data_IF_307489215135
#
_entry.id   IF_307489215135
#
_cell.length_a   1.000
_cell.length_b   1.000
_cell.length_c   1.000
_cell.angle_alpha   90.00
_cell.angle_beta   90.00
_cell.angle_gamma   90.00
#
_symmetry.space_group_name_H-M   'P 1'
#
loop_
_entity.id
_entity.type
_entity.pdbx_description
1 polymer ?
#
# COMPACT_ATOMS: atom_id res chain seq x y z
N UNK A 1 7.73 -2.02 -8.54
CA UNK A 1 8.68 -3.17 -7.80
C UNK A 1 10.04 -3.09 -8.69
N UNK A 2 11.31 -2.86 -7.38
CA UNK A 2 12.56 -2.80 -7.90
C UNK A 2 12.83 -4.28 -8.31
N UNK A 3 13.99 -4.44 -9.16
CA UNK A 3 14.33 -5.68 -10.16
C UNK A 3 14.96 -6.45 -8.75
N UNK A 4 15.51 -5.96 -7.58
CA UNK A 4 16.16 -7.03 -6.96
C UNK A 4 14.70 -7.82 -6.14
N UNK A 5 13.93 -6.90 -5.81
CA UNK A 5 12.79 -7.45 -5.00
C UNK A 5 12.16 -8.47 -5.72
N UNK A 6 11.99 -8.49 -7.24
CA UNK A 6 11.80 -9.79 -7.82
C UNK A 6 12.36 -10.70 -7.85
N UNK A 7 13.56 -10.76 -8.21
CA UNK A 7 14.56 -11.35 -8.13
C UNK A 7 14.48 -12.61 -6.71
N UNK A 8 14.12 -11.67 -5.63
CA UNK A 8 14.32 -12.23 -4.12
C UNK A 8 12.94 -12.66 -3.68
N UNK A 9 12.06 -13.31 -4.68
CA UNK A 9 10.47 -12.92 -4.45
C UNK A 9 10.05 -14.33 -5.83
N UNK A 10 10.58 -14.40 -6.76
CA UNK A 10 10.41 -15.03 -7.19
C UNK A 10 11.46 -15.97 -8.00
N UNK A 11 11.00 -16.67 -8.48
CA UNK A 11 12.16 -17.64 -9.60
C UNK A 11 11.76 -17.74 -11.13
N UNK A 12 12.93 -18.03 -11.59
CA UNK A 12 12.26 -18.38 -13.43
C UNK A 12 11.99 -19.68 -14.01
N UNK A 13 11.03 -19.68 -14.31
CA UNK A 13 10.76 -20.95 -14.00
C UNK A 13 10.93 -21.68 -15.59
N UNK A 14 10.52 -20.48 -16.42
CA UNK A 14 10.58 -20.97 -17.92
C UNK A 14 10.37 -19.62 -18.60
N UNK A 15 10.28 -19.76 -19.43
CA UNK A 15 9.64 -19.05 -21.00
C UNK A 15 8.39 -18.78 -21.58
N UNK A 16 7.46 -17.76 -21.74
CA UNK A 16 6.54 -17.70 -22.47
C UNK A 16 6.21 -18.48 -23.64
N UNK A 17 5.58 -19.72 -24.32
CA UNK A 17 5.00 -20.23 -25.32
C UNK A 17 4.50 -19.11 -27.04
N UNK A 18 4.29 -18.19 -26.32
CA UNK A 18 4.01 -17.04 -26.94
C UNK A 18 4.32 -15.72 -27.10
N UNK A 19 3.88 -14.44 -27.54
CA UNK A 19 4.18 -13.04 -27.44
C UNK A 19 3.00 -12.51 -28.14
N UNK A 20 2.46 -11.35 -26.93
CA UNK A 20 1.15 -10.76 -27.55
C UNK A 20 1.52 -9.55 -29.03
N UNK A 21 1.62 -10.16 -30.25
CA UNK A 21 2.02 -8.99 -31.07
C UNK A 21 0.48 -8.30 -32.15
N UNK A 22 1.27 -7.12 -31.95
CA UNK A 22 -0.12 -6.03 -33.07
C UNK A 22 -0.29 -7.11 -34.18
N UNK A 23 -2.12 -6.76 -34.63
CA UNK A 23 -2.17 -6.99 -35.95
C UNK A 23 -3.49 -6.14 -35.79
N UNK A 24 -3.54 -5.36 -36.60
CA UNK A 24 -4.50 -4.21 -37.09
C UNK A 24 -5.16 -3.72 -35.93
N UNK A 25 -4.50 -2.91 -34.96
CA UNK A 25 -4.68 -2.68 -33.81
C UNK A 25 -5.05 -3.65 -32.52
N UNK A 26 -5.85 -5.07 -32.75
CA UNK A 26 -5.39 -6.16 -31.67
C UNK A 26 -4.20 -6.69 -31.48
N UNK A 27 -4.16 -6.90 -30.23
CA UNK A 27 -3.40 -7.93 -29.62
C UNK A 27 -3.79 -9.55 -30.00
N UNK A 28 -2.62 -10.06 -30.85
CA UNK A 28 -2.81 -11.83 -31.07
C UNK A 28 -1.90 -12.12 -30.46
N UNK A 29 -2.03 -13.78 -30.11
CA UNK A 29 -0.89 -14.38 -29.36
C UNK A 29 0.15 -14.86 -30.80
N UNK A 30 1.49 -14.35 -30.66
CA UNK A 30 2.19 -15.02 -31.66
C UNK A 30 3.67 -16.26 -31.18
N UNK A 31 3.25 -17.51 -31.74
CA UNK A 31 4.07 -17.83 -30.98
C UNK A 31 5.58 -18.01 -30.92
N UNK A 32 6.39 -18.32 -29.98
CA UNK A 32 8.08 -18.02 -29.89
C UNK A 32 8.37 -19.37 -29.71
N UNK A 33 10.08 -18.80 -30.17
CA UNK A 33 10.49 -19.62 -30.82
C UNK A 33 11.88 -19.17 -30.24
N UNK A 34 12.96 -20.32 -29.55
CA UNK A 34 14.41 -19.60 -28.89
C UNK A 34 15.25 -19.00 -30.20
N UNK A 35 16.36 -18.06 -30.04
CA UNK A 35 17.08 -18.11 -31.22
C UNK A 35 18.30 -18.53 -30.48
N UNK A 36 19.27 -18.87 -32.22
CA UNK A 36 20.05 -19.50 -31.90
C UNK A 36 21.88 -18.37 -31.35
N UNK A 37 20.69 -17.43 -30.84
CA UNK A 37 21.68 -16.17 -30.11
C UNK A 37 21.13 -16.70 -29.00
N UNK A 38 21.79 -16.58 -27.40
CA UNK A 38 22.19 -16.82 -26.51
C UNK A 38 20.73 -15.13 -25.71
N UNK A 39 20.36 -15.86 -25.15
CA UNK A 39 19.25 -14.26 -24.43
C UNK A 39 17.85 -13.83 -24.94
N UNK A 40 17.48 -14.56 -26.26
CA UNK A 40 16.38 -13.89 -26.70
C UNK A 40 15.95 -15.15 -27.72
N UNK A 41 14.25 -14.54 -27.92
CA UNK A 41 13.06 -15.28 -28.47
C UNK A 41 13.23 -14.55 -29.69
N UNK A 42 12.19 -15.39 -30.86
CA UNK A 42 12.04 -14.80 -32.07
C UNK A 42 10.04 -15.09 -32.14
N UNK A 43 9.83 -14.18 -33.36
CA UNK A 43 8.37 -14.83 -33.25
C UNK A 43 8.33 -14.37 -34.72
N UNK A 44 7.17 -14.94 -35.77
CA UNK A 44 6.86 -14.26 -36.75
C UNK A 44 5.76 -12.82 -36.68
N UNK A 45 5.77 -11.83 -37.04
CA UNK A 45 5.36 -10.78 -36.85
C UNK A 45 3.64 -11.07 -37.50
N UNK A 46 2.45 -11.03 -37.19
CA UNK A 46 1.40 -11.57 -37.56
C UNK A 46 1.19 -10.37 -38.54
N UNK A 47 1.10 -9.13 -38.49
CA UNK A 47 0.97 -8.10 -39.38
C UNK A 47 2.37 -7.87 -40.61
N UNK A 48 3.86 -8.00 -40.63
CA UNK A 48 4.54 -8.05 -41.02
C UNK A 48 5.11 -9.24 -41.77
N UNK A 49 4.24 -10.64 -41.58
CA UNK A 49 5.54 -11.41 -41.76
C UNK A 49 6.83 -11.79 -41.39
N UNK A 50 7.31 -10.61 -41.29
CA UNK A 50 9.04 -10.89 -40.63
C UNK A 50 9.04 -11.04 -39.43
N UNK A 51 10.52 -11.47 -39.12
CA UNK A 51 11.04 -12.29 -37.64
C UNK A 51 11.14 -11.02 -36.88
N UNK A 52 10.55 -11.01 -35.65
CA UNK A 52 11.17 -9.60 -34.44
C UNK A 52 11.89 -10.08 -33.44
N UNK A 53 12.91 -9.90 -32.84
CA UNK A 53 12.93 -10.45 -31.60
C UNK A 53 12.30 -10.00 -30.32
N UNK A 54 12.88 -10.69 -29.16
CA UNK A 54 12.28 -10.29 -27.80
C UNK A 54 13.40 -10.83 -26.85
N UNK A 55 13.99 -9.54 -26.33
CA UNK A 55 14.65 -10.44 -25.07
C UNK A 55 13.97 -11.32 -24.14
N UNK A 56 15.46 -12.64 -23.81
CA UNK A 56 14.63 -13.43 -22.74
C UNK A 56 13.85 -13.13 -21.66
N UNK A 57 14.41 -11.77 -21.10
CA UNK A 57 13.96 -11.29 -19.78
C UNK A 57 12.43 -10.71 -20.07
N UNK A 58 11.72 -10.32 -21.26
CA UNK A 58 10.34 -10.23 -21.42
C UNK A 58 9.66 -11.31 -22.04
N UNK A 59 10.37 -12.36 -22.15
CA UNK A 59 9.08 -13.33 -22.35
C UNK A 59 9.64 -14.61 -20.76
N UNK A 60 10.19 -14.23 -19.95
CA UNK A 60 10.71 -15.18 -18.73
C UNK A 60 9.34 -15.02 -18.05
N UNK A 61 8.83 -16.50 -17.46
CA UNK A 61 7.80 -16.76 -16.82
C UNK A 61 7.94 -16.82 -15.33
N UNK A 62 7.49 -16.35 -14.39
CA UNK A 62 8.01 -16.19 -13.08
C UNK A 62 7.15 -16.95 -12.20
N UNK A 63 7.87 -17.72 -10.92
CA UNK A 63 6.80 -18.60 -9.88
C UNK A 63 7.31 -17.83 -8.56
N UNK A 64 6.04 -17.54 -8.12
CA UNK A 64 6.54 -16.78 -6.99
C UNK A 64 6.52 -17.82 -5.62
N UNK A 65 8.08 -17.29 -4.90
CA UNK A 65 8.51 -17.69 -3.36
C UNK A 65 7.41 -17.45 -2.79
N UNK A 66 6.40 -18.18 -1.68
CA UNK A 66 5.88 -17.60 -1.10
C UNK A 66 6.35 -17.43 0.26
N UNK A 67 7.27 -18.32 0.66
CA UNK A 67 8.24 -18.38 2.27
C UNK A 67 9.22 -17.20 1.85
N UNK A 68 9.94 -16.40 0.99
CA UNK A 68 10.41 -15.55 0.77
C UNK A 68 9.46 -14.05 1.02
N UNK A 69 8.32 -14.12 0.38
CA UNK A 69 7.15 -13.38 0.92
C UNK A 69 7.45 -13.03 2.07
N UNK A 70 6.66 -14.05 2.82
CA UNK A 70 6.23 -14.48 4.43
C UNK A 70 7.38 -14.07 4.98
N UNK A 71 8.31 -14.69 4.71
CA UNK A 71 10.01 -13.56 5.62
C UNK A 71 10.15 -12.52 5.89
N UNK A 72 9.66 -11.70 4.48
CA UNK A 72 9.96 -10.38 4.36
C UNK A 72 9.04 -9.69 5.33
N UNK A 73 7.60 -10.18 5.19
CA UNK A 73 6.32 -9.58 6.10
C UNK A 73 6.79 -9.25 7.65
N UNK A 74 7.71 -10.74 8.14
CA UNK A 74 8.16 -11.14 9.50
C UNK A 74 8.95 -10.39 9.66
N UNK A 75 10.08 -10.00 9.11
CA UNK A 75 11.11 -8.77 9.01
C UNK A 75 10.76 -7.69 9.01
N UNK A 76 9.42 -6.83 8.29
CA UNK A 76 8.66 -5.73 8.28
C UNK A 76 8.24 -5.47 9.85
N UNK A 77 7.47 -6.69 10.35
CA UNK A 77 7.13 -6.83 11.50
C UNK A 77 8.13 -7.06 13.20
N UNK A 78 8.76 -7.27 12.23
CA UNK A 78 10.26 -7.14 13.26
C UNK A 78 9.82 -8.40 14.20
N UNK A 79 9.44 -9.92 13.50
CA UNK A 79 9.33 -10.73 14.38
C UNK A 79 11.00 -11.63 14.07
N UNK A 80 11.80 -11.78 15.33
CA UNK A 80 12.75 -12.27 15.83
C UNK A 80 12.66 -13.78 14.93
N UNK A 81 14.02 -13.94 14.41
CA UNK A 81 14.04 -15.25 13.79
C UNK A 81 13.75 -16.58 15.07
N UNK A 82 13.72 -16.65 15.97
CA UNK A 82 13.58 -17.62 17.02
C UNK A 82 11.32 -17.71 17.75
N UNK A 83 10.75 -16.54 16.95
CA UNK A 83 9.63 -16.31 17.21
C UNK A 83 8.58 -16.86 15.93
N UNK A 84 9.36 -16.86 14.99
CA UNK A 84 8.67 -16.98 13.63
C UNK A 84 8.28 -19.00 13.35
N UNK A 85 7.00 -18.99 13.41
CA UNK A 85 6.00 -20.13 12.60
C UNK A 85 5.73 -20.25 11.71
N UNK A 86 5.79 -21.77 11.08
CA UNK A 86 4.73 -21.35 10.12
C UNK A 86 4.98 -20.87 9.05
N UNK A 87 5.95 -20.36 8.28
CA UNK A 87 6.94 -19.51 7.25
C UNK A 87 6.90 -20.59 6.22
N UNK A 88 7.54 -21.91 6.31
CA UNK A 88 7.56 -22.72 4.97
C UNK A 88 6.25 -23.94 4.96
N UNK A 89 5.56 -23.81 6.07
CA UNK A 89 4.19 -24.56 5.65
C UNK A 89 3.06 -24.03 5.99
N UNK A 90 1.73 -23.56 5.19
CA UNK A 90 1.19 -23.28 5.50
C UNK A 90 -0.25 -24.16 6.68
N UNK A 91 -0.83 -23.29 7.48
CA UNK A 91 -1.70 -23.69 8.16
C UNK A 91 -2.94 -24.58 7.45
N UNK A 92 -3.40 -23.93 6.14
CA UNK A 92 -4.33 -24.23 5.13
C UNK A 92 -3.18 -24.05 3.94
N UNK A 93 -3.41 -24.39 3.03
CA UNK A 93 -3.49 -24.86 1.55
C UNK A 93 -3.43 -23.43 0.62
N UNK A 94 -2.41 -22.98 0.39
CA UNK A 94 -2.21 -21.31 -0.04
C UNK A 94 -3.25 -20.46 0.49
N UNK A 95 -3.95 -20.31 1.81
CA UNK A 95 -4.68 -19.77 2.24
C UNK A 95 -4.15 -19.04 4.07
N UNK A 96 -3.31 -19.69 4.59
CA UNK A 96 -3.48 -19.19 5.77
C UNK A 96 -1.58 -19.69 6.55
N UNK A 97 -0.85 -18.73 6.78
CA UNK A 97 0.45 -18.78 7.76
C UNK A 97 0.16 -18.37 8.91
N UNK A 98 1.23 -18.93 9.84
CA UNK A 98 1.38 -18.31 10.99
C UNK A 98 2.47 -18.07 11.23
N UNK A 99 3.05 -16.35 10.79
CA UNK A 99 4.47 -15.68 11.12
C UNK A 99 4.74 -15.40 12.12
N UNK A 100 4.32 -15.99 13.01
CA UNK A 100 5.36 -16.05 14.69
C UNK A 100 4.77 -15.00 15.71
N UNK A 101 5.19 -14.72 16.80
CA UNK A 101 5.06 -13.88 17.39
C UNK A 101 5.84 -12.33 17.28
N UNK A 102 5.19 -11.09 17.16
CA UNK A 102 5.41 -9.89 17.36
C UNK A 102 5.05 -9.19 18.60
N UNK A 103 6.15 -7.95 18.58
CA UNK A 103 5.95 -7.25 19.60
C UNK A 103 5.13 -5.83 18.89
N UNK A 104 4.23 -5.32 19.25
CA UNK A 104 3.06 -4.81 18.94
C UNK A 104 2.20 -3.76 19.96
N UNK A 105 2.80 -2.25 20.23
CA UNK A 105 3.05 -2.15 21.31
C UNK A 105 3.84 -2.58 22.41
N UNK A 106 2.74 -2.74 23.61
CA UNK A 106 4.07 -3.60 24.72
C UNK A 106 4.11 -4.91 25.02
N UNK A 107 2.99 -5.55 23.89
CA UNK A 107 2.28 -7.07 24.38
C UNK A 107 3.16 -8.10 23.23
N UNK A 108 3.72 -9.27 23.32
CA UNK A 108 3.84 -10.17 21.95
C UNK A 108 2.88 -11.03 21.72
N UNK A 109 2.69 -10.62 20.18
CA UNK A 109 1.10 -10.59 19.49
C UNK A 109 1.09 -11.76 18.73
N UNK A 110 0.61 -12.94 18.69
CA UNK A 110 0.35 -13.92 17.67
C UNK A 110 0.18 -13.63 16.21
N UNK A 111 0.53 -13.40 15.33
CA UNK A 111 0.63 -12.93 13.61
C UNK A 111 0.06 -13.97 12.79
N UNK A 112 -0.96 -14.17 11.78
CA UNK A 112 -1.40 -14.80 10.95
C UNK A 112 -1.27 -13.95 9.67
N UNK A 113 -0.78 -14.47 8.40
CA UNK A 113 -1.32 -13.47 7.28
C UNK A 113 -2.49 -14.75 6.76
N UNK A 114 -3.54 -14.21 6.07
CA UNK A 114 -4.28 -15.11 5.31
C UNK A 114 -4.29 -14.04 3.84
N UNK A 115 -4.20 -15.38 2.67
CA UNK A 115 -4.63 -15.15 1.86
C UNK A 115 -5.68 -15.23 0.82
N UNK A 116 -6.53 -13.73 0.35
CA UNK A 116 -7.55 -14.65 -0.18
C UNK A 116 -8.99 -14.74 0.71
N UNK A 117 -8.66 -13.96 1.66
CA UNK A 117 -9.69 -13.80 2.66
C UNK A 117 -11.06 -13.85 2.74
N UNK A 118 -11.62 -13.24 1.36
CA UNK A 118 -12.69 -13.37 0.89
C UNK A 118 -13.46 -14.35 0.86
N UNK A 119 -12.76 -15.47 0.37
CA UNK A 119 -13.20 -16.78 -0.56
C UNK A 119 -12.57 -17.76 0.46
N UNK A 120 -12.02 -17.55 1.52
CA UNK A 120 -11.35 -18.92 2.07
C UNK A 120 -11.77 -18.49 3.67
N UNK A 121 -12.75 -17.49 3.99
CA UNK A 121 -13.24 -17.26 4.98
C UNK A 121 -14.04 -18.06 6.03
N UNK A 122 -14.40 -19.13 5.48
CA UNK A 122 -15.25 -20.23 6.12
C UNK A 122 -14.31 -21.27 6.80
N UNK A 123 -13.19 -21.45 5.90
CA UNK A 123 -12.00 -22.66 6.24
C UNK A 123 -11.69 -21.73 7.38
N UNK A 124 -10.56 -20.77 7.57
CA UNK A 124 -10.11 -19.52 8.36
C UNK A 124 -10.48 -19.91 9.57
N UNK A 125 -11.46 -19.71 9.54
CA UNK A 125 -12.82 -19.36 11.05
C UNK A 125 -12.97 -20.62 11.42
N UNK A 126 -13.48 -21.70 10.81
CA UNK A 126 -13.24 -23.81 11.14
C UNK A 126 -11.99 -23.77 12.09
N UNK A 127 -11.24 -23.59 11.24
CA UNK A 127 -9.96 -23.70 11.21
C UNK A 127 -9.09 -22.86 13.14
N UNK A 128 -9.42 -21.69 13.03
CA UNK A 128 -9.46 -20.83 14.44
C UNK A 128 -10.25 -21.09 15.21
N UNK A 129 -11.41 -21.94 15.09
CA UNK A 129 -12.28 -22.53 16.28
C UNK A 129 -12.07 -23.82 16.88
N UNK A 130 -11.25 -24.71 15.86
CA UNK A 130 -11.36 -26.32 15.79
C UNK A 130 -9.60 -26.14 16.69
N UNK A 131 -8.74 -25.38 16.46
CA UNK A 131 -7.78 -25.91 16.43
C UNK A 131 -6.69 -25.08 18.08
N UNK A 132 -6.05 -25.76 18.63
CA UNK A 132 -5.71 -25.02 20.38
C UNK A 132 -4.99 -23.54 19.61
N UNK A 133 -5.17 -22.92 19.59
CA UNK A 133 -4.51 -21.66 19.31
C UNK A 133 -4.81 -20.45 20.56
N UNK A 134 -3.94 -19.22 20.50
CA UNK A 134 -4.16 -18.12 21.68
C UNK A 134 -5.79 -17.55 21.31
N UNK A 135 -6.12 -17.20 22.38
CA UNK A 135 -7.64 -16.71 22.42
C UNK A 135 -7.69 -15.16 21.93
N UNK A 136 -6.13 -14.44 20.91
CA UNK A 136 -6.42 -13.13 20.69
C UNK A 136 -5.24 -13.41 19.83
N UNK A 137 -4.80 -12.63 18.81
CA UNK A 137 -3.87 -11.95 17.84
C UNK A 137 -4.89 -11.48 16.65
N UNK A 138 -3.39 -11.14 16.01
CA UNK A 138 -3.36 -10.17 14.93
C UNK A 138 -4.14 -10.98 13.18
N UNK A 139 -4.55 -11.14 12.92
CA UNK A 139 -4.88 -12.02 11.75
C UNK A 139 -4.65 -10.53 10.15
N UNK A 140 -3.18 -10.65 9.30
CA UNK A 140 -3.38 -10.03 8.30
C UNK A 140 -3.73 -10.34 7.11
N UNK A 141 -4.80 -9.90 6.75
CA UNK A 141 -4.94 -9.70 4.92
C UNK A 141 -4.15 -9.67 3.88
N UNK A 142 -3.95 -10.00 3.43
CA UNK A 142 -3.37 -9.74 1.82
C UNK A 142 -4.40 -9.05 0.86
N UNK A 143 -5.36 -9.10 0.80
CA UNK A 143 -6.71 -8.67 0.11
C UNK A 143 -7.15 -7.81 0.65
N UNK A 144 -8.84 -7.18 0.69
CA UNK A 144 -9.38 -6.68 1.61
C UNK A 144 -9.45 -7.21 3.16
N UNK A 145 -10.14 -6.50 3.82
CA UNK A 145 -10.76 -6.51 5.10
C UNK A 145 -12.25 -7.16 5.01
N UNK A 146 -12.68 -8.19 5.71
CA UNK A 146 -13.81 -8.30 6.31
C UNK A 146 -15.15 -7.12 6.73
N UNK A 147 -16.34 -7.50 6.05
CA UNK A 147 -16.95 -6.32 6.60
C UNK A 147 -17.39 -6.58 7.89
N UNK A 148 -17.78 -4.91 8.41
CA UNK A 148 -17.58 -4.99 9.72
C UNK A 148 -18.44 -5.82 10.69
N UNK A 149 -19.95 -6.74 9.77
CA UNK A 149 -20.68 -7.54 10.14
C UNK A 149 -20.22 -8.88 10.71
N UNK A 150 -18.99 -9.13 9.87
CA UNK A 150 -18.39 -10.41 10.02
C UNK A 150 -17.62 -10.45 11.33
N UNK A 151 -17.60 -11.06 12.23
CA UNK A 151 -17.05 -10.92 13.64
C UNK A 151 -15.81 -12.01 13.37
N UNK A 152 -14.38 -11.87 13.54
CA UNK A 152 -13.97 -13.04 13.63
C UNK A 152 -13.86 -13.80 15.10
N UNK A 153 -13.74 -15.27 14.93
CA UNK A 153 -13.89 -16.25 15.84
C UNK A 153 -12.88 -15.82 17.33
N UNK A 154 -13.24 -16.15 18.25
CA UNK A 154 -12.23 -15.59 19.41
C UNK A 154 -12.22 -13.97 19.75
N UNK A 155 -11.12 -13.68 19.92
CA UNK A 155 -10.80 -11.99 20.39
C UNK A 155 -9.94 -11.79 19.10
N UNK A 156 -9.81 -11.91 17.77
CA UNK A 156 -8.71 -11.83 17.26
C UNK A 156 -9.44 -10.27 16.41
N UNK A 157 -8.23 -10.30 15.98
CA UNK A 157 -8.48 -8.78 15.00
C UNK A 157 -8.06 -8.72 13.48
N UNK A 158 -8.77 -8.45 12.56
CA UNK A 158 -8.06 -8.37 10.76
C UNK A 158 -7.73 -6.91 10.84
N UNK A 159 -6.38 -6.82 10.07
CA UNK A 159 -5.78 -5.74 9.43
C UNK A 159 -5.44 -6.16 8.12
N UNK A 160 -5.74 -5.11 7.10
CA UNK A 160 -5.09 -5.14 5.65
C UNK A 160 -3.57 -5.28 5.96
N UNK A 161 -2.81 -5.80 5.35
CA UNK A 161 -1.77 -5.70 5.24
C UNK A 161 -1.05 -4.07 4.40
N UNK A 162 -1.88 -4.49 3.27
CA UNK A 162 -1.49 -2.81 2.35
C UNK A 162 -1.92 -1.84 2.97
N UNK A 163 -2.82 -1.54 3.58
CA UNK A 163 -3.20 -0.55 5.17
C UNK A 163 -2.34 -0.16 5.85
N UNK A 164 -1.82 -1.27 6.12
CA UNK A 164 -0.39 -1.58 7.55
C UNK A 164 1.09 -1.01 6.66
N UNK A 165 1.34 -1.39 5.26
CA UNK A 165 2.40 -0.92 4.85
C UNK A 165 2.26 0.71 4.30
N UNK A 166 4.08 1.05 5.02
CA UNK A 166 3.97 2.25 4.69
C UNK A 166 4.74 2.35 3.41
N UNK A 167 4.79 3.09 1.93
CA UNK A 167 5.34 3.11 1.17
C UNK A 167 5.71 3.95 0.38
N UNK A 168 5.47 5.11 0.98
CA UNK A 168 6.12 6.75 0.57
C UNK A 168 7.71 7.00 1.55
N UNK A 169 8.27 6.15 1.87
CA UNK A 169 9.22 6.33 2.87
C UNK A 169 10.33 5.83 1.88
N UNK A 170 11.80 6.14 2.38
CA UNK A 170 12.58 5.40 1.13
C UNK A 170 13.00 3.73 1.58
N UNK A 171 12.30 3.19 2.57
CA UNK A 171 12.36 1.95 3.07
C UNK A 171 11.19 1.52 3.55
N UNK A 172 10.64 0.78 3.10
CA UNK A 172 9.04 -0.22 3.43
C UNK A 172 8.90 -0.23 4.55
N UNK A 173 8.12 0.06 5.26
CA UNK A 173 7.83 -0.69 6.31
C UNK A 173 6.12 -0.85 7.20
N UNK A 174 6.40 -1.74 8.29
CA UNK A 174 4.54 -1.72 8.60
C UNK A 174 4.78 -0.74 9.70
N UNK A 175 3.49 -0.08 9.88
CA UNK A 175 3.28 0.75 10.57
C UNK A 175 2.68 0.35 11.83
N UNK A 176 3.20 -0.52 12.73
CA UNK A 176 3.03 -1.07 13.99
C UNK A 176 2.16 -0.17 15.20
N UNK A 177 1.91 1.38 15.29
CA UNK A 177 1.19 1.61 15.75
C UNK A 177 -0.32 1.88 15.49
N UNK A 178 -0.36 1.35 14.27
CA UNK A 178 -1.72 1.42 13.13
C UNK A 178 -2.04 -0.49 14.16
N UNK A 179 -1.22 -1.22 13.90
CA UNK A 179 -1.62 -2.73 14.35
C UNK A 179 -2.09 -2.14 15.90
N UNK A 180 -0.91 -1.56 16.48
CA UNK A 180 -1.16 -1.92 18.17
C UNK A 180 -2.59 -1.12 18.34
N UNK A 181 -3.01 -0.16 17.57
CA UNK A 181 -4.95 0.77 17.71
C UNK A 181 -6.11 -0.33 17.39
N UNK A 182 -5.45 -1.32 16.49
CA UNK A 182 -6.84 -2.34 16.04
C UNK A 182 -6.76 -3.24 17.03
N UNK A 183 -5.46 -3.58 17.20
CA UNK A 183 -5.51 -4.61 18.63
C UNK A 183 -6.35 -4.15 20.00
N UNK A 184 -5.98 -2.64 20.24
CA UNK A 184 -6.77 -2.19 21.26
C UNK A 184 -8.02 -1.67 21.42
N UNK A 185 -8.30 -1.50 20.32
CA UNK A 185 -10.16 -1.08 19.95
C UNK A 185 -10.90 -2.23 20.27
N UNK A 186 -12.03 -1.28 21.36
CA UNK A 186 -13.20 -2.30 21.45
C UNK A 186 -13.75 -2.97 19.60
N UNK A 187 -14.49 -3.83 19.91
CA UNK A 187 -15.11 -4.98 18.72
C UNK A 187 -15.49 -4.30 17.47
N UNK A 188 -16.25 -3.53 17.96
CA UNK A 188 -16.92 -2.72 17.11
C UNK A 188 -16.74 -1.11 16.70
N UNK A 189 -15.57 -1.10 17.57
CA UNK A 189 -14.91 0.24 17.29
C UNK A 189 -14.09 0.36 15.76
N UNK A 190 -14.53 1.49 14.91
CA UNK A 190 -14.14 2.24 13.81
C UNK A 190 -12.25 2.50 13.73
N UNK A 191 -11.41 1.92 13.17
CA UNK A 191 -9.97 2.39 13.27
C UNK A 191 -10.06 3.04 11.56
N UNK A 192 -9.27 4.06 11.50
CA UNK A 192 -8.54 4.47 10.31
C UNK A 192 -7.50 4.33 10.75
N UNK A 193 -6.38 4.18 9.27
CA UNK A 193 -5.12 4.17 8.99
C UNK A 193 -4.98 5.52 9.42
N UNK A 194 -3.45 5.50 10.52
CA UNK A 194 -2.79 6.82 10.40
C UNK A 194 -2.53 7.33 9.20
N UNK A 195 -3.05 8.37 8.97
CA UNK A 195 -3.04 9.31 7.81
C UNK A 195 -1.45 10.26 7.85
N UNK A 196 -0.65 9.96 6.76
CA UNK A 196 1.08 10.51 6.60
C UNK A 196 1.10 11.86 6.76
N UNK A 197 -0.56 12.22 7.26
CA UNK A 197 -0.60 14.16 7.58
C UNK A 197 -1.41 14.32 8.73
N UNK A 198 -1.49 14.91 9.41
CA UNK A 198 -2.21 15.27 10.59
C UNK A 198 -2.41 17.07 10.88
N UNK A 199 -3.73 17.47 10.99
CA UNK A 199 -3.94 18.40 10.99
C UNK A 199 -4.73 19.33 12.37
N UNK A 200 -3.92 19.59 13.64
CA UNK A 200 -4.72 20.22 14.73
C UNK A 200 -5.06 21.15 14.26
N UNK A 201 -6.45 21.10 14.49
CA UNK A 201 -7.54 22.18 14.43
C UNK A 201 -7.46 23.39 15.42
N UNK A 202 -7.19 23.24 16.61
CA UNK A 202 -6.98 24.17 17.58
C UNK A 202 -5.90 25.10 17.87
N UNK A 203 -4.71 24.15 17.18
CA UNK A 203 -3.64 25.21 16.84
C UNK A 203 -3.35 25.61 16.00
N UNK A 204 -3.81 25.25 14.84
CA UNK A 204 -3.31 25.45 13.28
C UNK A 204 -2.05 24.98 12.93
N UNK A 205 -1.66 23.94 13.34
CA UNK A 205 -0.73 23.14 12.88
C UNK A 205 -0.93 21.69 12.20
N UNK A 206 0.07 21.62 11.17
CA UNK A 206 0.12 20.52 10.40
C UNK A 206 1.07 19.76 10.87
N UNK A 207 0.90 18.47 11.11
CA UNK A 207 2.34 17.49 10.75
C UNK A 207 2.00 16.37 9.78
N UNK A 208 3.45 16.56 9.35
CA UNK A 208 3.75 15.17 8.28
C UNK A 208 4.89 14.01 8.63
N UNK A 209 4.77 13.31 8.95
CA UNK A 209 5.15 12.24 9.49
C UNK A 209 6.88 11.98 8.82
N UNK A 210 6.91 12.70 7.88
CA UNK A 210 8.12 12.66 6.88
C UNK A 210 8.71 13.67 7.43
N UNK A 211 8.30 14.44 8.14
CA UNK A 211 8.64 16.19 8.33
C UNK A 211 9.48 15.77 10.20
N UNK A 212 10.72 16.44 10.90
CA UNK A 212 11.00 16.86 11.89
C UNK A 212 10.08 17.88 12.87
N UNK A 213 9.86 18.57 11.95
CA UNK A 213 9.22 20.17 12.33
C UNK A 213 7.82 20.34 11.64
N UNK A 214 6.96 20.29 12.92
CA UNK A 214 5.74 20.52 12.70
C UNK A 214 5.34 22.04 12.01
N UNK A 215 4.37 22.55 11.15
CA UNK A 215 4.28 23.38 10.88
C UNK A 215 2.95 24.45 11.48
N UNK A 216 2.88 25.74 12.00
CA UNK A 216 2.04 26.17 12.42
C UNK A 216 1.55 26.78 11.94
N UNK A 217 0.02 27.53 11.63
CA UNK A 217 -0.09 27.85 10.49
C UNK A 217 -0.83 29.35 10.96
N UNK A 218 -0.23 30.69 10.53
CA UNK A 218 -0.71 31.66 11.49
C UNK A 218 -1.83 32.54 11.02
N UNK A 219 -2.15 32.38 9.67
CA UNK A 219 -3.59 33.19 8.84
C UNK A 219 -4.54 32.21 8.66
N UNK A 220 -5.61 32.51 9.08
CA UNK A 220 -6.91 32.30 8.81
C UNK A 220 -7.15 31.38 7.82
N UNK A 221 -6.95 32.38 6.64
CA UNK A 221 -7.16 31.42 5.15
C UNK A 221 -6.32 30.31 4.94
N UNK A 222 -5.05 30.22 5.29
CA UNK A 222 -4.21 29.47 4.98
C UNK A 222 -4.69 28.30 5.55
N UNK A 223 -5.03 28.84 7.18
CA UNK A 223 -5.41 27.48 7.88
C UNK A 223 -6.69 26.58 7.06
N UNK A 224 -7.75 27.70 6.40
CA UNK A 224 -9.05 27.19 6.24
C UNK A 224 -8.26 25.58 4.78
N UNK A 225 -7.55 26.59 4.11
CA UNK A 225 -6.68 25.75 3.07
C UNK A 225 -6.69 24.29 3.50
N UNK A 226 -5.35 24.35 4.15
CA UNK A 226 -4.46 23.49 4.61
C UNK A 226 -6.00 22.80 5.59
N UNK A 227 -6.88 23.06 6.70
CA UNK A 227 -7.78 22.09 6.55
C UNK A 227 -8.47 21.31 5.60
N UNK A 228 -9.02 22.21 4.81
CA UNK A 228 -9.54 21.25 3.41
C UNK A 228 -8.48 20.73 2.91
N UNK A 229 -7.69 20.59 2.59
CA UNK A 229 -6.63 19.59 1.79
C UNK A 229 -6.88 18.36 2.96
N UNK A 230 -6.28 18.62 3.94
CA UNK A 230 -6.49 17.46 5.17
C UNK A 230 -7.70 16.39 5.25
N UNK A 231 -8.79 17.63 5.41
CA UNK A 231 -10.41 16.52 5.03
C UNK A 231 -10.42 15.95 3.72
N UNK A 232 -9.92 16.14 2.85
CA UNK A 232 -10.14 15.69 1.34
C UNK A 232 -9.17 14.71 1.61
N UNK A 233 -7.81 14.82 2.17
CA UNK A 233 -6.75 13.34 1.98
C UNK A 233 -7.43 12.50 2.77
N UNK A 234 -8.45 12.62 3.66
CA UNK A 234 -8.43 11.50 4.46
C UNK A 234 -10.31 11.21 3.78
N UNK A 235 -9.85 11.59 2.50
CA UNK A 235 -11.26 10.78 1.75
C UNK A 235 -10.45 10.25 0.51
N UNK A 236 -9.23 9.90 0.70
CA UNK A 236 -7.97 9.55 -0.55
C UNK A 236 -7.54 10.29 -1.63
N UNK A 237 -8.17 11.37 -1.33
CA UNK A 237 -8.18 12.56 -2.76
C UNK A 237 -6.53 13.22 -2.30
N UNK A 238 -5.23 13.10 -2.77
CA UNK A 238 -4.16 13.75 -2.67
C UNK A 238 -3.45 14.85 -3.15
N UNK A 239 -4.37 14.76 -4.18
CA UNK A 239 -4.45 15.85 -5.30
C UNK A 239 -5.06 16.89 -5.58
N UNK A 240 -5.01 18.21 -5.47
CA UNK A 240 -6.71 19.01 -5.80
C UNK A 240 -6.30 20.31 -6.05
N UNK A 241 -7.11 20.72 -7.11
CA UNK A 241 -7.27 21.69 -7.82
C UNK A 241 -6.68 23.05 -7.20
N UNK A 242 -6.16 23.30 -7.42
CA UNK A 242 -5.45 25.08 -7.05
C UNK A 242 -7.40 26.12 -6.68
N UNK A 243 -7.98 25.61 -7.65
CA UNK A 243 -9.46 26.57 -7.70
C UNK A 243 -10.27 26.29 -6.24
N UNK A 244 -10.22 24.63 -6.36
CA UNK A 244 -10.78 23.71 -5.49
C UNK A 244 -10.16 23.98 -3.62
N UNK A 245 -9.30 24.43 -3.53
CA UNK A 245 -8.11 24.93 -2.25
C UNK A 245 -8.56 26.12 -1.97
N UNK A 246 -8.42 26.89 -2.90
CA UNK A 246 -8.64 28.69 -3.40
C UNK A 246 -9.99 29.02 -2.41
N UNK A 247 -11.03 27.85 -3.15
CA UNK A 247 -12.71 28.04 -2.72
C UNK A 247 -13.00 27.77 -1.36
N UNK A 248 -12.01 26.78 -0.55
CA UNK A 248 -11.78 26.69 0.83
C UNK A 248 -11.61 27.80 1.64
N UNK A 249 -10.12 28.59 0.74
CA UNK A 249 -9.60 29.51 1.69
C UNK A 249 -10.68 31.03 1.57
N UNK A 250 -11.52 31.16 0.51
CA UNK A 250 -12.02 32.00 0.37
C UNK A 250 -13.68 32.30 0.28
N UNK A 251 -14.18 32.63 1.04
CA UNK A 251 -15.67 33.26 1.26
C UNK A 251 -16.50 33.23 -0.45
N UNK A 252 -16.17 34.01 -0.95
CA UNK A 252 -16.55 34.63 -2.06
C UNK A 252 -15.75 33.76 -3.28
N UNK A 253 -16.51 33.49 -4.15
CA UNK A 253 -16.46 32.89 -5.33
C UNK A 253 -15.61 33.95 -6.38
N UNK A 254 -15.32 34.91 -6.68
CA UNK A 254 -14.92 35.90 -6.94
C UNK A 254 -13.49 35.86 -6.81
N UNK A 255 -13.54 36.59 -5.33
CA UNK A 255 -12.21 36.28 -5.25
C UNK A 255 -11.33 35.11 -4.98
N UNK A 256 -11.52 34.18 -5.17
CA UNK A 256 -11.04 32.98 -5.05
C UNK A 256 -10.67 32.41 -6.25
N UNK A 257 -11.01 32.92 -7.73
CA UNK A 257 -10.82 32.77 -9.06
C UNK A 257 -9.99 33.49 -9.40
N UNK A 258 -9.50 34.80 -8.85
CA UNK A 258 -8.80 35.49 -9.23
C UNK A 258 -7.19 36.12 -8.21
N UNK A 259 -7.16 34.68 -7.38
CA UNK A 259 -5.85 34.32 -6.68
C UNK A 259 -5.05 33.33 -7.14
N UNK A 260 -3.99 32.95 -6.55
CA UNK A 260 -2.79 32.31 -6.53
C UNK A 260 -2.45 31.76 -5.35
N UNK A 261 -2.35 30.09 -5.21
CA UNK A 261 -1.66 29.55 -4.26
C UNK A 261 -0.23 30.19 -3.34
N UNK A 262 0.47 30.69 -4.23
CA UNK A 262 1.41 31.99 -3.80
C UNK A 262 1.18 32.83 -3.33
N UNK A 263 0.12 33.61 -3.61
CA UNK A 263 -0.13 34.59 -2.96
C UNK A 263 -1.52 34.35 -1.23
N UNK A 264 -2.50 33.03 -1.67
CA UNK A 264 -2.38 32.86 -0.09
C UNK A 264 -1.47 32.20 0.93
N UNK A 265 -0.31 31.87 1.12
CA UNK A 265 1.19 31.94 1.36
C UNK A 265 2.09 32.91 1.34
N UNK A 266 1.52 33.92 0.91
CA UNK A 266 2.44 34.93 0.82
C UNK A 266 2.62 35.72 2.48
N UNK A 267 4.00 35.43 2.47
CA UNK A 267 4.60 36.10 3.95
C UNK A 267 4.83 34.70 4.52
N UNK A 268 4.74 33.45 4.27
CA UNK A 268 5.14 32.09 5.06
C UNK A 268 5.89 31.58 3.69
N UNK A 269 6.92 31.12 4.16
CA UNK A 269 7.79 30.88 3.15
C UNK A 269 7.73 29.17 3.51
N UNK A 270 8.00 29.34 4.59
CA UNK A 270 7.69 27.52 5.18
C UNK A 270 6.57 26.50 4.51
N UNK A 271 5.33 27.39 3.85
CA UNK A 271 4.50 26.13 3.12
C UNK A 271 4.99 25.29 1.87
N UNK A 272 6.46 25.51 0.96
CA UNK A 272 7.06 25.17 0.22
C UNK A 272 7.48 24.03 0.44
N UNK A 273 8.03 23.90 2.08
CA UNK A 273 8.10 22.56 2.17
C UNK A 273 7.23 21.57 3.07
N UNK A 274 5.95 21.90 3.03
CA UNK A 274 4.75 21.04 3.52
C UNK A 274 3.99 20.60 2.07
N UNK A 275 3.64 21.74 1.35
CA UNK A 275 2.49 21.51 0.40
C UNK A 275 3.43 21.48 -0.99
N UNK A 276 2.98 20.32 -1.70
CA UNK A 276 3.62 20.31 -3.52
C UNK A 276 3.14 20.51 -4.31
N UNK A 277 3.44 20.52 -5.68
CA UNK A 277 3.00 20.90 -6.69
C UNK A 277 3.41 19.78 -7.61
N UNK A 278 3.09 19.01 -7.68
CA UNK A 278 3.39 17.31 -8.28
C UNK A 278 3.37 17.64 -10.37
N UNK A 279 1.86 18.56 -9.95
CA UNK A 279 1.28 18.68 -11.64
C UNK A 279 1.14 19.92 -11.85
N UNK A 280 0.68 20.12 -12.71
CA UNK A 280 0.49 21.46 -12.94
C UNK A 280 -0.82 22.29 -12.76
N UNK A 281 -1.23 22.71 -11.46
CA UNK A 281 -2.12 23.47 -10.57
C UNK A 281 -2.67 22.62 -10.36
N UNK A 282 -2.31 21.62 -9.71
CA UNK A 282 -2.79 20.56 -8.73
C UNK A 282 -1.86 20.57 -7.55
N UNK A 283 -2.38 20.65 -6.63
CA UNK A 283 -1.24 20.50 -5.12
C UNK A 283 -1.77 19.51 -3.93
N UNK A 284 -0.71 18.83 -3.27
CA UNK A 284 -0.64 17.69 -2.28
C UNK A 284 0.09 18.03 -1.41
N UNK A 285 0.02 17.62 -0.20
CA UNK A 285 1.30 17.24 0.52
C UNK A 285 2.17 16.36 0.50
N UNK A 286 3.24 17.57 0.52
CA UNK A 286 4.32 16.76 0.54
C UNK A 286 4.73 15.29 1.51
N UNK A 287 4.68 14.55 1.04
CA UNK A 287 5.11 13.13 1.69
C UNK A 287 6.18 12.27 1.73
N UNK A 288 7.43 12.94 1.15
CA UNK A 288 8.91 12.24 0.78
C UNK A 288 9.49 13.23 1.97
#
# INVERSE_FOLDING_TARGET
>A
MTPKLLEQWTDCVGYAGSYPASLDDELVNADLTEDEQADRYRYRCPQTFRWKFVPAAEVAVYSVRPAAILSTIADLLGIAQALRKGIDAPLLDDALWHLGKARIGPALTDVWLVRGLAHSVEEVFRHFNQTSLPDQGLILSSGGVLPQFVRPPRSYRFASLRAAIVDYVATPCIDLDLLHRILAAPPDGEIRPMLPVHFNEYTNTLTIRTKTKPWTIKGERQAAAVRYMFEQAINDRWLLPAAEILGAAYADKKTARSQRMQNLFSGNTEWEDYIDNPEKGKYGFRRD
#
